data_IF_581782299968
#
_entry.id   IF_581782299968
#
_cell.length_a   1.000
_cell.length_b   1.000
_cell.length_c   1.000
_cell.angle_alpha   90.00
_cell.angle_beta   90.00
_cell.angle_gamma   90.00
#
_symmetry.space_group_name_H-M   'P 1'
#
loop_
_entity.id
_entity.type
_entity.pdbx_description
1 polymer ?
#
# COMPACT_ATOMS: atom_id res chain seq x y z
N UNK A 1 -20.85 17.49 7.21
CA UNK A 1 -20.91 17.05 6.28
C UNK A 1 -20.47 17.22 6.56
N UNK A 2 -19.67 18.01 7.36
CA UNK A 2 -19.41 18.03 6.82
C UNK A 2 -18.54 18.61 7.14
N UNK A 3 -18.78 18.61 7.47
CA UNK A 3 -18.59 19.00 7.64
C UNK A 3 -17.68 19.00 7.39
N UNK A 4 -18.26 18.65 8.37
CA UNK A 4 -17.83 18.74 7.76
C UNK A 4 -17.64 18.20 8.01
N UNK A 5 -17.82 17.69 8.27
CA UNK A 5 -18.11 17.27 7.54
C UNK A 5 -17.55 16.71 7.55
N UNK A 6 -18.01 16.47 7.63
CA UNK A 6 -17.86 15.89 7.09
C UNK A 6 -18.18 15.54 6.86
N UNK A 7 -18.59 15.48 6.73
CA UNK A 7 -18.80 15.13 5.84
C UNK A 7 -18.74 15.11 5.35
N UNK A 8 -19.26 14.93 5.46
CA UNK A 8 -19.55 15.36 4.70
C UNK A 8 -19.28 15.37 3.94
N UNK A 9 -19.40 15.92 4.41
CA UNK A 9 -19.22 15.98 3.12
C UNK A 9 -19.19 15.43 3.03
N UNK A 10 -18.89 15.46 3.17
CA UNK A 10 -19.05 15.46 2.51
C UNK A 10 -18.77 14.67 1.75
N UNK A 11 -18.59 14.02 2.87
CA UNK A 11 -18.91 13.91 2.22
C UNK A 11 -19.18 13.68 0.79
N UNK A 12 -19.20 14.59 1.09
CA UNK A 12 -19.64 14.93 -0.12
C UNK A 12 -18.29 13.85 -1.24
N UNK A 13 -17.52 13.38 -0.94
CA UNK A 13 -16.55 12.54 -1.74
C UNK A 13 -17.59 11.70 -2.33
N UNK A 14 -18.02 10.97 -1.93
CA UNK A 14 -19.24 9.61 -2.10
C UNK A 14 -20.01 10.15 -3.05
N UNK A 15 -20.49 11.18 -2.78
CA UNK A 15 -21.69 11.84 -4.00
C UNK A 15 -21.12 12.48 -5.12
N UNK A 16 -19.99 12.58 -5.14
CA UNK A 16 -19.23 13.34 -6.61
C UNK A 16 -19.39 12.31 -7.75
N UNK A 17 -19.15 10.70 -6.81
CA UNK A 17 -19.20 9.74 -8.04
C UNK A 17 -20.61 9.73 -8.51
N UNK A 18 -21.69 9.81 -8.33
CA UNK A 18 -23.02 9.44 -8.51
C UNK A 18 -22.96 10.58 -10.02
N UNK A 19 -22.54 11.67 -9.97
CA UNK A 19 -22.58 12.42 -11.43
C UNK A 19 -22.11 12.11 -12.83
N UNK A 20 -20.74 11.05 -12.47
CA UNK A 20 -20.28 10.98 -13.55
C UNK A 20 -20.66 8.97 -13.52
N UNK A 21 -21.97 8.87 -13.77
CA UNK A 21 -22.32 7.64 -13.69
C UNK A 21 -21.68 6.08 -14.33
N UNK A 22 -21.39 6.88 -16.09
CA UNK A 22 -20.72 6.41 -16.53
C UNK A 22 -19.09 5.84 -16.41
N UNK A 23 -18.70 7.04 -16.24
CA UNK A 23 -17.02 6.79 -15.59
C UNK A 23 -17.04 6.39 -14.09
N UNK A 24 -17.64 6.26 -13.84
CA UNK A 24 -17.65 5.73 -11.93
C UNK A 24 -18.32 4.24 -12.53
N UNK A 25 -18.41 3.72 -13.18
CA UNK A 25 -19.42 1.87 -13.62
C UNK A 25 -17.86 1.85 -14.34
N UNK A 26 -17.31 2.29 -15.12
CA UNK A 26 -16.02 1.67 -15.81
C UNK A 26 -15.19 1.79 -14.95
N UNK A 27 -14.64 2.48 -13.73
CA UNK A 27 -14.05 2.50 -12.23
C UNK A 27 -14.36 1.79 -11.63
N UNK A 28 -15.62 1.15 -11.71
CA UNK A 28 -15.95 -0.08 -10.90
C UNK A 28 -16.06 -1.24 -11.21
N UNK A 29 -15.20 -1.49 -12.44
CA UNK A 29 -14.79 -2.78 -13.30
C UNK A 29 -13.31 -3.03 -13.58
N UNK A 30 -12.58 -1.87 -13.37
CA UNK A 30 -11.12 -1.44 -13.28
C UNK A 30 -10.97 -2.10 -11.78
N UNK A 31 -11.41 -1.63 -10.64
CA UNK A 31 -11.40 -1.70 -9.46
C UNK A 31 -11.76 -2.94 -8.72
N UNK A 32 -13.07 -3.92 -8.91
CA UNK A 32 -13.09 -4.38 -8.19
C UNK A 32 -12.23 -5.68 -8.22
N UNK A 33 -11.66 -6.20 -9.64
CA UNK A 33 -11.01 -7.15 -9.74
C UNK A 33 -9.40 -6.90 -8.70
N UNK A 34 -9.33 -5.13 -8.46
CA UNK A 34 -7.71 -4.96 -7.38
C UNK A 34 -8.09 -5.33 -6.32
N UNK A 35 -9.41 -4.62 -5.48
CA UNK A 35 -10.06 -5.05 -4.32
C UNK A 35 -10.57 -6.54 -4.08
N UNK A 36 -10.89 -7.20 -4.96
CA UNK A 36 -10.92 -8.67 -5.03
C UNK A 36 -9.43 -9.52 -4.25
N UNK A 37 -8.61 -8.45 -5.62
CA UNK A 37 -6.88 -9.14 -5.25
C UNK A 37 -6.84 -8.73 -3.81
N UNK A 38 -6.84 -7.57 -3.30
CA UNK A 38 -6.44 -7.10 -2.20
C UNK A 38 -7.08 -8.19 -1.10
N UNK A 39 -8.18 -8.05 -0.91
CA UNK A 39 -9.10 -9.11 -0.03
C UNK A 39 -8.14 -11.01 -0.21
N UNK A 40 -8.01 -10.87 -1.26
CA UNK A 40 -7.61 -12.26 -1.54
C UNK A 40 -6.05 -12.51 -0.66
N UNK A 41 -5.30 -11.04 -1.09
CA UNK A 41 -3.91 -11.40 -0.19
C UNK A 41 -4.23 -11.20 1.05
N UNK A 42 -5.37 -10.28 1.99
CA UNK A 42 -5.43 -10.65 3.79
C UNK A 42 -5.85 -11.62 3.69
N UNK A 43 -6.43 -12.14 3.36
CA UNK A 43 -7.11 -13.95 3.58
C UNK A 43 -6.04 -14.82 4.06
N UNK A 44 -4.96 -14.30 2.90
CA UNK A 44 -3.75 -15.69 2.49
C UNK A 44 -2.72 -14.73 3.91
N UNK A 45 -2.60 -13.85 4.39
CA UNK A 45 -1.39 -13.70 4.89
C UNK A 45 -2.02 -12.98 6.68
N UNK A 46 -2.04 -13.99 7.59
CA UNK A 46 -2.31 -13.58 8.80
C UNK A 46 -1.39 -12.27 9.34
N UNK A 47 -0.68 -11.72 8.97
CA UNK A 47 -0.04 -10.72 9.55
C UNK A 47 -0.89 -9.63 9.21
N UNK A 48 -1.83 -9.16 8.25
CA UNK A 48 -2.28 -8.58 7.50
C UNK A 48 -3.96 -8.05 8.08
N UNK A 49 -4.21 -9.32 9.22
CA UNK A 49 -5.52 -9.44 9.77
C UNK A 49 -5.65 -8.59 11.20
N UNK A 50 -4.47 -7.90 12.15
CA UNK A 50 -4.64 -7.43 12.92
C UNK A 50 -3.95 -5.63 13.01
N UNK A 51 -4.65 -5.47 13.59
CA UNK A 51 -4.07 -4.34 13.74
C UNK A 51 -3.33 -3.85 15.03
N UNK A 52 -2.86 -4.90 15.64
CA UNK A 52 -2.05 -4.29 16.83
C UNK A 52 -0.28 -4.72 16.34
N UNK A 53 -0.57 -5.21 15.48
CA UNK A 53 1.03 -5.49 14.87
C UNK A 53 1.92 -4.48 13.55
N UNK A 54 0.68 -3.41 14.02
CA UNK A 54 1.64 -2.23 12.67
C UNK A 54 2.31 -1.74 13.54
N UNK A 55 3.21 -1.03 12.37
CA UNK A 55 4.62 -0.86 12.80
C UNK A 55 4.55 0.37 11.54
N UNK A 56 4.98 1.74 11.51
CA UNK A 56 5.52 3.12 10.68
C UNK A 56 6.75 2.32 10.43
N UNK A 57 6.95 3.15 9.38
CA UNK A 57 8.45 3.36 9.08
C UNK A 57 8.89 4.75 8.36
N UNK A 58 10.06 4.66 8.43
CA UNK A 58 10.13 6.61 8.44
C UNK A 58 10.72 6.77 6.32
N UNK A 59 9.88 7.35 5.84
CA UNK A 59 10.68 7.61 4.17
C UNK A 59 11.08 9.15 4.20
N UNK A 60 11.71 9.34 3.22
CA UNK A 60 12.21 10.77 2.93
C UNK A 60 11.21 11.84 2.03
N UNK A 61 9.71 11.14 2.11
CA UNK A 61 8.61 12.10 1.09
C UNK A 61 7.51 11.68 2.02
N UNK A 62 6.94 12.76 2.15
CA UNK A 62 5.76 12.80 2.80
C UNK A 62 4.63 12.02 2.43
N UNK A 63 4.81 12.04 0.99
CA UNK A 63 3.44 11.18 -0.16
C UNK A 63 3.62 10.09 -0.41
N UNK A 64 4.91 9.43 0.48
CA UNK A 64 4.91 7.94 0.12
C UNK A 64 4.79 7.60 1.61
N UNK A 65 3.55 6.27 2.18
CA UNK A 65 3.35 5.96 3.41
C UNK A 65 3.82 4.41 3.63
N UNK A 66 5.24 4.20 4.48
CA UNK A 66 5.73 2.68 4.68
C UNK A 66 5.33 1.93 6.28
N UNK A 67 4.97 1.12 6.07
CA UNK A 67 4.59 0.33 7.61
C UNK A 67 4.59 -1.15 6.95
N UNK A 68 5.24 -1.71 8.42
CA UNK A 68 5.14 -3.02 8.34
C UNK A 68 3.82 -3.86 9.80
N UNK A 69 3.85 -5.32 9.00
CA UNK A 69 2.71 -5.72 9.59
C UNK A 69 3.75 -7.42 9.69
N UNK A 70 3.95 -7.90 11.07
CA UNK A 70 4.83 -9.26 11.15
C UNK A 70 3.54 -9.87 12.24
N UNK A 71 3.07 -11.58 11.88
CA UNK A 71 2.61 -12.33 12.56
C UNK A 71 3.87 -13.77 12.29
N UNK A 72 4.54 -13.95 13.32
CA UNK A 72 5.13 -15.10 13.03
C UNK A 72 5.98 -15.18 11.87
N UNK A 73 5.92 -15.67 11.20
CA UNK A 73 7.19 -15.71 10.04
C UNK A 73 6.33 -15.33 8.67
N UNK A 74 5.45 -14.47 9.34
CA UNK A 74 4.13 -14.08 8.31
C UNK A 74 4.82 -12.24 8.09
N UNK A 75 5.75 -11.69 7.32
CA UNK A 75 6.11 -10.49 7.41
C UNK A 75 5.55 -9.58 6.38
N UNK A 76 4.85 -8.38 6.06
CA UNK A 76 4.80 -7.80 5.13
C UNK A 76 4.64 -6.53 5.33
N UNK A 77 5.64 -5.73 4.51
CA UNK A 77 5.75 -4.73 3.59
C UNK A 77 5.02 -3.78 3.33
N UNK A 78 4.32 -2.82 3.22
CA UNK A 78 3.36 -2.10 2.75
C UNK A 78 3.97 -0.70 2.75
N UNK A 79 4.04 -0.36 1.16
CA UNK A 79 4.41 1.23 0.85
C UNK A 79 3.16 1.58 -0.38
N UNK A 80 3.32 2.70 0.10
CA UNK A 80 1.43 3.54 -0.66
C UNK A 80 2.07 4.55 -0.72
N UNK A 81 2.37 4.75 -2.20
CA UNK A 81 1.76 6.50 -3.44
C UNK A 81 0.34 7.16 -2.53
N UNK A 82 0.72 8.47 -1.95
CA UNK A 82 -0.68 8.70 -1.20
C UNK A 82 -0.98 10.04 -2.18
N UNK A 83 -0.17 9.91 -3.14
CA UNK A 83 -0.82 11.37 -4.12
C UNK A 83 -1.48 10.69 -5.52
N UNK A 84 -2.77 11.15 -5.64
CA UNK A 84 -3.49 10.36 -6.69
C UNK A 84 -2.60 10.31 -8.29
N UNK A 85 -2.42 12.11 -8.17
CA UNK A 85 -2.07 12.37 -9.63
C UNK A 85 -0.84 12.38 -10.05
N UNK A 86 0.43 12.33 -9.35
CA UNK A 86 1.55 12.21 -9.24
C UNK A 86 2.29 11.00 -9.11
N UNK A 87 3.51 10.79 -9.86
CA UNK A 87 4.38 9.64 -9.28
C UNK A 87 5.29 10.13 -7.90
N UNK A 88 5.58 9.62 -7.09
CA UNK A 88 6.28 10.18 -6.12
C UNK A 88 7.76 8.67 -6.25
N UNK A 89 8.65 9.44 -5.58
CA UNK A 89 9.82 8.80 -5.15
C UNK A 89 10.39 8.72 -3.87
N UNK A 90 10.77 7.50 -3.31
CA UNK A 90 11.68 8.02 -1.96
C UNK A 90 12.29 6.99 -1.65
N UNK A 91 13.08 6.79 -0.35
CA UNK A 91 14.06 5.78 -0.11
C UNK A 91 13.35 5.89 1.27
N UNK A 92 13.13 4.70 1.37
CA UNK A 92 12.36 3.96 2.62
C UNK A 92 13.30 3.43 3.61
N UNK A 93 13.55 4.14 5.09
CA UNK A 93 13.94 3.55 5.97
C UNK A 93 13.71 2.43 7.02
N UNK A 94 13.74 1.55 6.94
CA UNK A 94 12.97 0.27 7.33
C UNK A 94 13.61 0.41 9.13
N UNK A 95 13.21 -0.38 10.23
CA UNK A 95 13.24 0.00 11.39
C UNK A 95 13.31 -1.29 11.31
N UNK A 96 14.96 -2.15 11.02
CA UNK A 96 15.28 -3.57 11.48
C UNK A 96 15.44 -4.80 12.33
N UNK A 97 14.59 -4.04 13.33
CA UNK A 97 14.84 -4.15 15.25
C UNK A 97 13.47 -4.75 15.03
N UNK A 98 12.65 -3.70 14.20
CA UNK A 98 11.01 -3.84 14.38
C UNK A 98 10.63 -4.48 13.50
N UNK A 99 11.28 -5.33 12.87
CA UNK A 99 10.88 -5.92 11.58
C UNK A 99 11.40 -7.39 11.98
N UNK A 100 12.49 -7.42 12.91
CA UNK A 100 12.93 -9.06 13.51
C UNK A 100 13.89 -9.55 12.32
N UNK A 101 15.03 -8.26 11.42
CA UNK A 101 15.61 -9.20 10.68
C UNK A 101 16.67 -8.65 10.97
N UNK A 102 17.76 -9.80 10.99
CA UNK A 102 19.32 -9.24 11.45
C UNK A 102 20.47 -9.68 10.16
N UNK A 103 20.02 -9.32 9.29
CA UNK A 103 20.56 -9.27 7.75
C UNK A 103 20.76 -7.63 7.35
N UNK A 104 21.43 -7.71 6.32
CA UNK A 104 21.50 -6.18 6.01
C UNK A 104 20.10 -6.24 4.69
N UNK A 105 20.45 -7.46 3.73
CA UNK A 105 19.68 -7.62 2.68
C UNK A 105 18.29 -8.70 2.87
N UNK A 106 17.22 -8.30 1.92
CA UNK A 106 16.09 -9.62 2.33
C UNK A 106 15.49 -9.39 0.99
N UNK A 107 15.05 -10.91 0.56
CA UNK A 107 14.06 -11.14 -0.59
C UNK A 107 12.88 -10.91 0.03
N UNK A 108 11.80 -10.33 -0.99
CA UNK A 108 10.56 -9.92 -1.05
C UNK A 108 9.73 -10.20 -2.41
N UNK A 109 8.84 -10.80 -2.28
CA UNK A 109 7.55 -10.97 -3.17
C UNK A 109 6.54 -9.65 -3.27
N UNK A 110 6.56 -9.29 -4.22
CA UNK A 110 5.35 -8.05 -4.42
C UNK A 110 3.81 -9.12 -4.38
N UNK A 111 2.70 -8.96 -3.74
CA UNK A 111 1.92 -10.09 -3.80
C UNK A 111 0.76 -9.38 -4.70
N UNK A 112 1.30 -8.33 -5.39
CA UNK A 112 0.21 -7.63 -6.53
C UNK A 112 0.34 -7.78 -7.60
N UNK A 113 1.98 -8.38 -7.70
CA UNK A 113 2.26 -8.63 -9.29
C UNK A 113 3.16 -9.88 -9.30
N UNK A 114 3.48 -10.45 -8.17
CA UNK A 114 4.50 -11.44 -7.94
C UNK A 114 5.71 -11.05 -8.48
N UNK A 115 5.99 -9.79 -8.67
CA UNK A 115 7.70 -9.47 -9.02
C UNK A 115 8.84 -9.91 -7.82
N UNK A 116 9.43 -9.63 -7.93
CA UNK A 116 10.75 -10.35 -6.83
C UNK A 116 11.47 -9.16 -6.53
N UNK A 117 11.71 -8.70 -5.12
CA UNK A 117 12.83 -7.31 -5.26
C UNK A 117 14.01 -8.36 -4.26
N UNK A 118 15.38 -7.65 -4.18
CA UNK A 118 16.03 -7.58 -3.44
C UNK A 118 16.38 -6.48 -2.32
N UNK A 119 15.43 -6.17 -1.28
CA UNK A 119 15.72 -4.49 -0.42
C UNK A 119 16.52 -5.40 0.75
N UNK A 120 16.90 -3.41 1.51
CA UNK A 120 17.07 -3.78 2.24
C UNK A 120 17.33 -2.60 3.39
N UNK A 121 17.69 -2.40 4.43
CA UNK A 121 16.97 -0.94 5.51
C UNK A 121 16.96 -0.02 4.47
N UNK A 122 17.32 0.57 3.31
CA UNK A 122 17.12 1.33 2.85
C UNK A 122 16.72 1.41 1.78
N UNK A 123 15.29 1.62 1.30
CA UNK A 123 15.09 0.75 0.26
C UNK A 123 14.31 1.85 -0.69
N UNK A 124 14.88 2.33 -2.31
CA UNK A 124 14.56 2.97 -2.80
C UNK A 124 13.13 2.29 -3.64
N UNK A 125 11.89 3.37 -3.57
CA UNK A 125 10.80 3.15 -4.53
C UNK A 125 10.39 3.93 -5.13
N UNK A 126 9.59 3.83 -6.64
CA UNK A 126 9.11 4.81 -7.30
C UNK A 126 7.12 4.50 -7.56
N UNK A 127 6.69 4.61 -7.05
CA UNK A 127 5.10 4.41 -7.25
C UNK A 127 4.43 5.61 -8.07
N UNK A 128 3.91 5.43 -8.95
CA UNK A 128 3.18 5.76 -10.47
C UNK A 128 2.03 5.65 -10.38
N UNK A 129 0.95 6.68 -10.19
CA UNK A 129 -0.48 6.12 -10.62
C UNK A 129 -0.86 6.80 -11.96
N UNK A 130 0.08 7.43 -12.85
CA UNK A 130 -0.24 7.91 -14.02
C UNK A 130 -0.29 6.88 -15.09
N UNK A 131 0.52 5.56 -14.97
CA UNK A 131 0.48 4.92 -16.33
C UNK A 131 -0.45 3.71 -15.73
N UNK A 132 -0.86 3.17 -16.61
CA UNK A 132 -1.85 2.18 -17.13
C UNK A 132 -0.92 0.88 -15.99
N UNK A 133 -0.04 0.81 -16.54
CA UNK A 133 0.89 -0.49 -15.48
C UNK A 133 1.47 -0.02 -14.43
N UNK A 134 0.96 1.44 -14.14
CA UNK A 134 1.93 1.97 -12.74
C UNK A 134 1.15 1.36 -11.96
N UNK A 135 2.33 1.27 -10.71
CA UNK A 135 2.26 0.61 -9.29
C UNK A 135 2.19 1.65 -8.21
N UNK A 136 0.77 1.67 -7.59
CA UNK A 136 0.79 2.29 -6.62
C UNK A 136 1.22 2.19 -4.96
N UNK A 137 1.12 1.30 -4.89
CA UNK A 137 1.72 0.51 -3.49
C UNK A 137 2.48 -0.84 -4.02
N UNK A 138 3.18 -1.29 -3.36
CA UNK A 138 4.08 -2.52 -2.93
C UNK A 138 3.21 -3.02 -1.85
N UNK A 139 2.87 -4.50 -1.92
CA UNK A 139 2.53 -5.21 -0.43
C UNK A 139 3.48 -6.53 -0.40
N UNK A 140 4.58 -6.59 0.24
CA UNK A 140 5.95 -7.37 -0.30
C UNK A 140 6.29 -8.11 0.86
N UNK A 141 5.91 -9.35 0.60
CA UNK A 141 6.30 -10.43 1.70
C UNK A 141 7.39 -10.95 1.80
N UNK A 142 7.99 -11.32 2.82
CA UNK A 142 9.46 -10.81 2.98
C UNK A 142 9.55 -12.29 3.03
N UNK A 143 10.59 -12.59 2.37
CA UNK A 143 11.16 -14.44 2.34
C UNK A 143 12.31 -14.68 4.06
N UNK A 144 11.60 -15.43 4.90
CA UNK A 144 12.25 -15.36 6.26
C UNK A 144 13.40 -16.69 5.93
#
# INVERSE_FOLDING_TARGET
>A
FKEGGEEYLDSEKYEIKVRDWDGATKKKLTLAPFITQLNAIRKKNVALQHLRNLRFHVTDNDAILAYSKREGDNLILVVINLDPTFAQETVVHWNMAELGLQIDNFAVTDLIDGAKYDWSAHTYVRLDPTRLSGKVVHIAQVKL
#
